data_IF_008063516417
#
_entry.id   IF_008063516417
#
_cell.length_a   1.000
_cell.length_b   1.000
_cell.length_c   1.000
_cell.angle_alpha   90.00
_cell.angle_beta   90.00
_cell.angle_gamma   90.00
#
_symmetry.space_group_name_H-M   'P 1'
#
loop_
_entity.id
_entity.type
_entity.pdbx_description
1 polymer ?
#
# COMPACT_ATOMS: atom_id res chain seq x y z
N UNK A 1 -7.45 -30.09 45.21
CA UNK A 1 -8.18 -28.97 44.33
C UNK A 1 -7.63 -27.80 43.89
N UNK A 2 -6.36 -27.83 42.98
CA UNK A 2 -5.97 -26.53 42.82
C UNK A 2 -4.69 -27.01 41.56
N UNK A 3 -4.93 -28.02 40.82
CA UNK A 3 -4.28 -28.67 39.72
C UNK A 3 -5.11 -28.71 38.32
N UNK A 4 -6.14 -28.47 38.23
CA UNK A 4 -7.24 -28.46 37.24
C UNK A 4 -7.73 -26.77 36.72
N UNK A 5 -7.50 -26.10 37.67
CA UNK A 5 -7.71 -24.66 36.48
C UNK A 5 -6.85 -24.22 36.00
N UNK A 6 -5.29 -24.60 36.36
CA UNK A 6 -4.43 -24.23 35.23
C UNK A 6 -4.19 -24.70 33.33
N UNK A 7 -5.12 -26.02 33.59
CA UNK A 7 -4.89 -26.62 32.17
C UNK A 7 -5.93 -25.54 31.06
N UNK A 8 -6.94 -25.53 31.93
CA UNK A 8 -8.05 -24.64 30.49
C UNK A 8 -7.98 -23.25 30.24
N UNK A 9 -7.01 -22.69 30.94
CA UNK A 9 -6.48 -21.19 31.12
C UNK A 9 -5.43 -21.17 29.53
N UNK A 10 -4.39 -21.87 29.93
CA UNK A 10 -3.47 -22.07 28.51
C UNK A 10 -4.41 -22.83 27.04
N UNK A 11 -4.92 -23.82 27.04
CA UNK A 11 -6.38 -24.10 25.51
C UNK A 11 -6.72 -23.13 25.19
N UNK A 12 -7.29 -22.02 25.98
CA UNK A 12 -8.15 -20.93 25.62
C UNK A 12 -7.34 -19.92 24.93
N UNK A 13 -6.29 -19.62 25.29
CA UNK A 13 -5.59 -18.74 24.95
C UNK A 13 -5.07 -18.99 23.58
N UNK A 14 -4.31 -20.41 23.26
CA UNK A 14 -4.11 -20.90 22.12
C UNK A 14 -5.00 -20.73 21.10
N UNK A 15 -6.09 -20.84 21.03
CA UNK A 15 -7.69 -20.88 20.11
C UNK A 15 -7.75 -19.08 19.81
N UNK A 16 -7.11 -17.94 20.31
CA UNK A 16 -7.24 -17.06 20.00
C UNK A 16 -6.04 -16.16 19.45
N UNK A 17 -4.82 -16.79 19.29
CA UNK A 17 -3.64 -16.29 18.04
C UNK A 17 -3.81 -16.76 16.53
N UNK A 18 -4.95 -16.99 16.10
CA UNK A 18 -4.62 -16.60 14.56
C UNK A 18 -5.38 -15.16 14.60
N UNK A 19 -4.15 -14.32 14.10
CA UNK A 19 -3.93 -13.44 13.24
C UNK A 19 -5.56 -13.58 12.14
N UNK A 20 -6.86 -13.19 12.00
CA UNK A 20 -7.57 -13.22 11.20
C UNK A 20 -6.89 -12.38 10.03
N UNK A 21 -5.47 -12.79 9.38
CA UNK A 21 -4.97 -11.81 8.54
C UNK A 21 -5.67 -12.72 6.93
N UNK A 22 -6.87 -12.07 6.43
CA UNK A 22 -7.66 -12.09 5.61
C UNK A 22 -7.67 -13.51 5.38
N UNK A 23 -9.67 -14.09 5.62
CA UNK A 23 -10.22 -14.38 5.47
C UNK A 23 -10.67 -14.43 3.87
N UNK A 24 -10.57 -15.14 3.03
CA UNK A 24 -10.50 -15.40 2.08
C UNK A 24 -12.37 -15.27 1.07
N UNK A 25 -13.06 -14.01 1.19
CA UNK A 25 -13.64 -13.84 0.91
C UNK A 25 -14.57 -14.45 -0.35
N UNK A 26 -15.60 -14.63 -0.67
CA UNK A 26 -15.94 -15.33 -2.31
C UNK A 26 -15.71 -14.77 -3.20
N UNK A 27 -15.21 -15.29 -4.81
CA UNK A 27 -15.09 -14.53 -5.88
C UNK A 27 -15.74 -13.42 -5.80
N UNK A 28 -15.56 -12.73 -6.37
CA UNK A 28 -15.78 -11.29 -6.81
C UNK A 28 -16.90 -10.28 -5.42
N UNK A 29 -16.53 -10.73 -4.20
CA UNK A 29 -16.92 -10.11 -3.14
C UNK A 29 -15.91 -8.47 -3.19
N UNK A 30 -14.59 -8.40 -3.95
CA UNK A 30 -13.54 -7.96 -3.70
C UNK A 30 -14.03 -6.11 -4.95
N UNK A 31 -15.19 -6.26 -5.63
CA UNK A 31 -15.99 -5.64 -6.54
C UNK A 31 -16.67 -5.48 -6.82
N UNK A 32 -17.91 -4.08 -6.91
CA UNK A 32 -19.26 -3.98 -7.10
C UNK A 32 -18.81 -3.85 -8.89
N UNK A 33 -19.21 -4.54 -9.66
CA UNK A 33 -19.69 -4.00 -10.94
C UNK A 33 -19.79 -3.05 -11.62
N UNK A 34 -19.45 -1.79 -12.10
CA UNK A 34 -20.11 -0.70 -12.22
C UNK A 34 -21.60 -0.10 -12.75
N UNK A 35 -22.42 0.44 -12.98
CA UNK A 35 -24.01 0.76 -13.05
C UNK A 35 -24.14 0.33 -15.15
N UNK A 36 -24.64 -0.59 -15.12
CA UNK A 36 -24.92 -0.42 -16.52
C UNK A 36 -25.18 -0.26 -17.50
N UNK A 37 -25.63 1.43 -16.97
CA UNK A 37 -26.17 2.77 -17.70
C UNK A 37 -26.39 3.89 -16.83
N UNK A 38 -26.79 5.12 -17.18
CA UNK A 38 -26.97 6.06 -16.61
C UNK A 38 -28.14 6.40 -15.61
N UNK A 39 -29.11 5.54 -16.34
CA UNK A 39 -30.15 4.94 -15.71
C UNK A 39 -29.98 3.83 -14.13
N UNK A 40 -29.12 3.29 -14.08
CA UNK A 40 -29.02 2.00 -13.16
C UNK A 40 -27.93 2.86 -12.23
N UNK A 41 -27.24 4.28 -11.81
CA UNK A 41 -26.73 4.75 -11.61
C UNK A 41 -27.07 4.90 -9.75
N UNK A 42 -28.51 5.55 -9.60
CA UNK A 42 -28.64 5.57 -8.54
C UNK A 42 -29.34 4.34 -7.94
N UNK A 43 -29.56 2.79 -9.10
CA UNK A 43 -29.16 2.15 -8.04
C UNK A 43 -28.05 1.58 -7.56
N UNK A 44 -27.12 1.53 -8.38
CA UNK A 44 -26.07 1.11 -8.02
C UNK A 44 -25.14 2.12 -6.74
N UNK A 45 -25.52 3.07 -6.59
CA UNK A 45 -24.81 4.12 -5.54
C UNK A 45 -25.68 3.73 -3.87
N UNK A 46 -26.97 2.96 -4.08
CA UNK A 46 -27.30 2.37 -3.07
C UNK A 46 -27.08 1.30 -2.88
N UNK A 47 -26.17 0.04 -3.98
CA UNK A 47 -25.46 -1.10 -3.10
C UNK A 47 -24.51 -0.92 -2.85
N UNK A 48 -23.31 0.37 -3.34
CA UNK A 48 -22.51 0.90 -2.72
C UNK A 48 -22.32 0.94 -1.35
N UNK A 49 -23.35 1.95 -0.93
CA UNK A 49 -23.73 2.31 0.43
C UNK A 49 -24.06 1.54 1.52
N UNK A 50 -25.09 0.72 1.04
CA UNK A 50 -24.95 -1.00 1.98
C UNK A 50 -23.99 -1.80 2.11
N UNK A 51 -22.84 -1.59 0.70
CA UNK A 51 -21.49 -2.77 1.16
C UNK A 51 -21.14 -1.82 1.76
N UNK A 52 -20.68 -0.75 1.71
CA UNK A 52 -19.49 0.23 2.82
C UNK A 52 -20.30 0.17 3.85
N UNK A 53 -21.36 0.02 4.66
CA UNK A 53 -21.82 -0.15 5.72
C UNK A 53 -21.57 -1.37 6.26
N UNK A 54 -22.09 -2.68 5.79
CA UNK A 54 -21.59 -3.63 5.76
C UNK A 54 -20.25 -4.15 6.17
N UNK A 55 -19.14 -3.84 5.47
CA UNK A 55 -17.58 -3.75 5.45
C UNK A 55 -17.11 -2.66 6.60
N UNK A 56 -17.89 -1.82 6.99
CA UNK A 56 -17.82 -1.05 8.43
C UNK A 56 -18.21 -1.80 9.50
N UNK A 57 -19.24 -2.64 9.45
CA UNK A 57 -19.79 -3.23 10.61
C UNK A 57 -18.58 -5.08 10.59
N UNK A 58 -18.55 -5.27 9.32
CA UNK A 58 -17.19 -6.28 9.46
C UNK A 58 -15.74 -6.20 9.83
N UNK A 59 -15.35 -5.24 9.73
CA UNK A 59 -14.15 -4.59 10.06
C UNK A 59 -14.33 -4.16 11.62
N UNK A 60 -15.56 -4.24 12.21
CA UNK A 60 -15.36 -3.29 13.86
C UNK A 60 -14.84 -1.97 13.53
N UNK A 61 -15.49 -1.38 12.52
CA UNK A 61 -14.83 -0.03 12.36
C UNK A 61 -16.04 1.23 13.32
N UNK A 62 -15.33 1.96 14.31
CA UNK A 62 -16.19 2.83 15.10
C UNK A 62 -15.19 4.39 14.92
N UNK A 63 -16.03 5.29 14.38
CA UNK A 63 -15.00 6.96 13.79
C UNK A 63 -14.24 6.93 14.95
N UNK A 64 -14.98 6.91 16.64
CA UNK A 64 -13.96 7.28 17.72
C UNK A 64 -13.07 6.37 18.81
N UNK A 65 -12.99 4.95 17.55
CA UNK A 65 -12.07 3.92 18.53
C UNK A 65 -10.55 4.45 17.87
N UNK A 66 -9.65 5.21 18.86
CA UNK A 66 -8.28 5.37 18.47
C UNK A 66 -7.47 4.25 18.10
N UNK A 67 -7.99 3.18 18.52
CA UNK A 67 -7.16 1.67 18.47
C UNK A 67 -7.45 1.21 17.13
N UNK A 68 -8.30 1.58 16.64
CA UNK A 68 -8.55 0.79 15.30
C UNK A 68 -7.47 1.95 14.22
N UNK A 69 -7.26 0.86 13.40
CA UNK A 69 -5.68 1.23 12.35
C UNK A 69 -6.47 2.32 11.11
N UNK A 70 -7.49 2.52 11.05
CA UNK A 70 -8.09 3.16 9.79
C UNK A 70 -8.82 4.64 10.55
N UNK A 71 -7.99 4.49 12.19
CA UNK A 71 -8.43 6.31 12.72
C UNK A 71 -6.79 6.49 12.85
N UNK A 72 -5.59 6.05 13.41
CA UNK A 72 -4.48 6.77 13.95
C UNK A 72 -4.11 7.85 12.79
N UNK A 73 -3.86 9.43 13.22
CA UNK A 73 -3.57 10.16 13.02
C UNK A 73 -2.66 10.02 11.72
N UNK A 74 -1.63 9.47 11.68
CA UNK A 74 -0.47 9.10 10.60
C UNK A 74 -0.85 8.20 9.41
N UNK A 75 -2.01 7.29 9.62
CA UNK A 75 -2.29 6.98 7.86
C UNK A 75 -3.97 7.97 7.74
N UNK A 76 -4.21 8.72 8.70
CA UNK A 76 -5.68 9.13 7.91
C UNK A 76 -5.70 9.72 6.15
N UNK A 77 -4.43 9.91 6.08
CA UNK A 77 -3.82 10.39 4.39
C UNK A 77 -4.52 9.45 3.34
N UNK A 78 -4.36 8.05 3.86
CA UNK A 78 -4.50 6.64 3.09
C UNK A 78 -6.62 6.81 2.68
N UNK A 79 -6.83 7.21 3.04
CA UNK A 79 -8.13 7.68 3.23
C UNK A 79 -8.64 8.29 1.87
N UNK A 80 -8.11 9.44 1.68
CA UNK A 80 -7.78 10.24 0.72
C UNK A 80 -7.11 10.30 -0.49
N UNK A 81 -6.48 8.56 -0.63
CA UNK A 81 -5.32 8.12 -1.97
C UNK A 81 -6.19 7.31 -2.93
N UNK A 82 -6.38 7.98 -4.06
CA UNK A 82 -7.60 7.10 -5.05
C UNK A 82 -6.71 7.16 -5.90
N UNK A 83 -5.66 7.62 -6.35
CA UNK A 83 -4.66 7.92 -7.51
C UNK A 83 -2.94 7.69 -7.33
N UNK A 84 -2.93 6.11 -6.92
CA UNK A 84 -1.33 5.42 -6.88
C UNK A 84 -0.99 5.30 -8.34
N UNK A 85 0.43 5.59 -8.29
CA UNK A 85 0.68 4.79 -9.22
C UNK A 85 2.38 4.26 -8.71
N UNK A 86 2.34 2.98 -9.59
CA UNK A 86 3.42 2.25 -9.58
C UNK A 86 4.83 2.50 -10.19
N UNK A 87 5.88 2.70 -9.33
CA UNK A 87 7.16 2.68 -10.22
C UNK A 87 7.99 2.40 -9.75
N UNK A 88 8.49 1.90 -11.48
CA UNK A 88 10.04 1.08 -11.73
C UNK A 88 11.21 2.14 -11.71
N UNK A 89 11.81 2.03 -10.62
CA UNK A 89 13.30 3.65 -10.52
C UNK A 89 13.97 2.84 -11.20
N UNK A 90 14.12 2.10 -12.36
CA UNK A 90 15.01 1.99 -13.61
C UNK A 90 14.08 2.70 -15.03
N UNK A 91 13.49 2.83 -14.73
CA UNK A 91 12.11 3.35 -15.24
C UNK A 91 13.21 4.68 -16.22
N UNK A 92 12.68 5.00 -17.13
CA UNK A 92 13.42 5.89 -18.31
C UNK A 92 12.07 7.33 -18.37
N UNK A 93 11.01 7.22 -17.94
CA UNK A 93 10.04 7.93 -17.26
C UNK A 93 10.72 8.88 -16.10
N UNK A 94 11.37 8.34 -15.45
CA UNK A 94 11.59 8.93 -14.09
C UNK A 94 13.21 9.47 -13.98
N UNK A 95 14.02 8.36 -14.52
CA UNK A 95 15.61 8.66 -14.50
C UNK A 95 16.08 8.88 -16.01
N UNK A 96 16.74 9.88 -16.35
CA UNK A 96 17.71 10.61 -17.35
C UNK A 96 19.12 9.67 -17.39
N UNK A 97 19.22 8.96 -18.53
CA UNK A 97 20.80 8.47 -18.60
C UNK A 97 21.56 9.84 -19.46
N UNK A 98 21.32 10.77 -19.60
CA UNK A 98 22.37 11.66 -19.98
C UNK A 98 22.86 12.74 -18.94
N UNK A 99 22.14 13.02 -18.12
CA UNK A 99 22.59 13.45 -16.37
C UNK A 99 22.76 12.41 -15.04
N UNK A 100 22.14 10.91 -15.33
CA UNK A 100 22.45 9.81 -14.53
C UNK A 100 21.40 10.77 -12.95
N UNK A 101 20.56 11.66 -13.40
CA UNK A 101 19.49 11.88 -12.25
C UNK A 101 18.02 11.15 -12.48
N UNK A 102 17.27 11.21 -10.83
CA UNK A 102 15.87 11.29 -11.04
C UNK A 102 15.65 12.25 -11.41
N UNK A 103 14.15 12.70 -12.31
CA UNK A 103 13.54 13.81 -13.40
C UNK A 103 12.20 13.59 -12.36
N UNK A 104 11.70 13.85 -11.24
CA UNK A 104 10.47 13.83 -10.71
C UNK A 104 9.36 14.86 -11.25
N UNK A 105 9.75 15.63 -11.32
CA UNK A 105 9.23 16.95 -12.03
C UNK A 105 8.38 16.43 -12.89
N UNK A 106 9.80 16.22 -14.26
CA UNK A 106 9.07 15.43 -15.46
C UNK A 106 8.00 13.98 -15.16
N UNK A 107 8.13 13.41 -14.54
CA UNK A 107 7.40 12.58 -14.45
C UNK A 107 6.31 12.43 -13.87
N UNK A 108 6.28 13.18 -12.81
CA UNK A 108 4.78 14.12 -12.50
C UNK A 108 4.16 14.99 -13.40
N UNK A 109 4.53 15.72 -14.32
CA UNK A 109 3.64 16.24 -15.15
C UNK A 109 3.08 15.09 -16.29
N UNK A 110 4.09 14.25 -17.06
CA UNK A 110 3.70 13.39 -17.54
C UNK A 110 2.66 12.47 -17.22
N UNK A 111 2.72 11.74 -15.89
CA UNK A 111 1.49 11.17 -15.76
C UNK A 111 0.60 11.80 -15.15
N UNK A 112 0.44 13.22 -14.65
CA UNK A 112 -0.73 13.94 -14.28
C UNK A 112 -1.43 14.18 -15.52
N UNK A 113 -0.82 14.47 -16.87
CA UNK A 113 -1.70 14.80 -18.08
C UNK A 113 -2.51 13.50 -18.71
N UNK A 114 -2.11 12.46 -18.20
CA UNK A 114 -2.51 10.97 -18.66
C UNK A 114 -3.67 10.52 -17.96
N UNK A 115 -3.70 10.61 -16.73
CA UNK A 115 -4.29 9.87 -15.71
C UNK A 115 -5.13 11.00 -14.77
N UNK A 116 -4.79 12.16 -14.79
CA UNK A 116 -4.99 13.27 -13.72
C UNK A 116 -4.44 13.29 -12.53
N UNK A 117 -4.39 13.94 -11.33
CA UNK A 117 -3.90 14.45 -10.32
C UNK A 117 -3.46 12.70 -9.91
N UNK A 118 -2.65 12.99 -9.30
CA UNK A 118 -1.71 11.56 -8.45
C UNK A 118 -1.47 12.13 -6.67
N UNK A 119 -2.26 11.28 -6.30
CA UNK A 119 -2.22 11.46 -4.55
C UNK A 119 -0.96 10.72 -4.01
N UNK A 120 -0.34 9.97 -4.89
CA UNK A 120 0.80 8.89 -4.05
C UNK A 120 1.79 7.77 -5.16
N UNK A 121 2.62 7.68 -4.86
CA UNK A 121 3.87 6.79 -5.40
C UNK A 121 4.41 5.84 -5.12
N UNK A 122 4.28 4.57 -5.27
CA UNK A 122 4.75 3.33 -4.54
C UNK A 122 6.12 2.84 -5.79
N UNK A 123 7.29 3.67 -5.09
CA UNK A 123 8.94 3.23 -5.80
C UNK A 123 9.41 2.20 -5.80
N UNK A 124 9.58 1.17 -6.48
CA UNK A 124 10.29 0.31 -6.38
C UNK A 124 11.46 -0.34 -6.99
N UNK A 125 12.27 -0.50 -6.20
CA UNK A 125 13.63 -0.76 -6.55
C UNK A 125 14.45 -1.90 -6.90
N UNK A 126 13.13 -3.05 -6.38
CA UNK A 126 13.92 -4.39 -6.47
C UNK A 126 13.65 -4.95 -7.75
N UNK A 127 12.62 -5.01 -8.23
CA UNK A 127 12.32 -5.82 -9.76
C UNK A 127 13.07 -5.02 -11.07
N UNK A 128 13.73 -5.66 -11.66
CA UNK A 128 14.00 -7.32 -12.34
C UNK A 128 15.11 -7.57 -11.89
N UNK A 129 15.92 -6.67 -11.01
CA UNK A 129 16.81 -7.33 -10.02
C UNK A 129 17.36 -8.26 -8.44
N UNK A 130 16.13 -8.26 -8.68
CA UNK A 130 16.27 -8.96 -7.12
C UNK A 130 16.35 -10.64 -7.43
N UNK A 131 16.86 -11.14 -6.73
CA UNK A 131 17.41 -12.52 -6.84
C UNK A 131 17.99 -13.00 -7.74
N UNK A 132 18.60 -11.76 -8.74
CA UNK A 132 19.84 -12.05 -9.66
C UNK A 132 21.17 -12.09 -9.18
N UNK A 133 21.11 -11.53 -7.87
CA UNK A 133 22.65 -11.57 -6.92
C UNK A 133 22.34 -11.63 -5.50
N UNK A 134 23.21 -11.44 -4.83
CA UNK A 134 23.28 -12.11 -3.34
C UNK A 134 22.63 -10.27 -2.25
N UNK A 135 22.03 -9.37 -3.42
CA UNK A 135 21.24 -8.01 -2.91
C UNK A 135 19.80 -8.24 -2.38
N UNK A 136 19.89 -8.09 -1.12
CA UNK A 136 18.10 -7.77 -0.80
C UNK A 136 17.47 -6.92 -1.41
N UNK A 137 16.09 -6.58 -0.65
CA UNK A 137 15.52 -5.04 -1.09
C UNK A 137 15.75 -3.51 -0.97
N UNK A 138 16.61 -3.86 0.36
CA UNK A 138 17.77 -2.92 1.14
C UNK A 138 17.96 -2.47 0.32
N UNK A 139 19.42 -3.68 -0.08
CA UNK A 139 20.56 -3.62 -0.59
C UNK A 139 20.08 -2.56 -1.95
N UNK A 140 19.06 -3.10 -2.45
CA UNK A 140 18.66 -2.31 -3.81
C UNK A 140 18.25 -1.24 -3.98
N UNK A 141 17.33 -0.75 -2.69
CA UNK A 141 17.03 0.78 -2.77
C UNK A 141 18.76 1.53 -2.22
N UNK A 142 19.31 1.07 -0.96
CA UNK A 142 20.83 1.57 -1.16
C UNK A 142 21.54 1.87 -2.85
N UNK A 143 21.22 1.14 -3.66
CA UNK A 143 22.21 1.39 -4.64
C UNK A 143 21.46 2.01 -5.92
N UNK A 144 20.41 2.40 -5.86
CA UNK A 144 20.05 3.60 -6.59
C UNK A 144 21.04 4.80 -6.16
N UNK A 145 21.02 5.59 -7.87
CA UNK A 145 21.90 7.09 -7.99
C UNK A 145 21.31 7.96 -6.54
N UNK A 146 23.18 8.23 -6.30
CA UNK A 146 22.89 9.00 -5.10
C UNK A 146 22.69 8.60 -3.45
N UNK A 147 22.76 6.84 -3.45
CA UNK A 147 21.94 5.97 -2.60
C UNK A 147 21.05 6.73 -1.48
N UNK A 148 20.93 6.28 -0.17
CA UNK A 148 19.99 6.51 0.44
C UNK A 148 19.92 8.51 0.70
N UNK A 149 20.97 9.47 0.40
CA UNK A 149 20.34 10.88 -0.14
C UNK A 149 20.12 10.80 -0.96
N UNK A 150 20.50 10.33 -1.99
CA UNK A 150 19.45 10.50 -3.22
C UNK A 150 17.93 9.96 -3.29
N UNK A 151 17.91 9.00 -2.88
CA UNK A 151 16.76 8.43 -2.66
C UNK A 151 16.02 9.38 -1.24
N UNK A 152 16.40 10.05 -0.27
CA UNK A 152 15.44 11.40 0.16
C UNK A 152 15.73 12.35 -0.60
N UNK A 153 16.33 12.86 -2.00
CA UNK A 153 16.81 13.85 -2.68
C UNK A 153 15.13 13.63 -3.71
N UNK A 154 15.10 12.24 -3.53
CA UNK A 154 13.57 12.08 -4.44
C UNK A 154 12.20 11.56 -4.33
N UNK A 155 12.71 11.46 -2.64
CA UNK A 155 11.46 11.60 -2.22
C UNK A 155 10.80 13.26 -1.70
N UNK A 156 11.81 14.06 -1.72
CA UNK A 156 11.58 15.29 -0.64
C UNK A 156 11.30 16.13 -2.19
N UNK A 157 11.25 15.46 -3.68
CA UNK A 157 11.09 16.74 -5.15
C UNK A 157 9.48 15.82 -4.89
N UNK A 158 9.05 14.42 -4.62
CA UNK A 158 8.09 14.47 -4.88
C UNK A 158 6.74 15.17 -3.59
N UNK A 159 7.84 14.85 -2.62
CA UNK A 159 6.65 15.67 -1.52
C UNK A 159 6.76 17.18 -2.16
N UNK A 160 7.52 17.97 -2.21
CA UNK A 160 7.31 19.34 -3.03
C UNK A 160 6.35 19.36 -3.91
N UNK A 161 5.97 18.42 -4.58
CA UNK A 161 4.68 18.33 -5.71
C UNK A 161 3.58 17.81 -4.89
N UNK A 162 3.66 17.38 -3.55
CA UNK A 162 2.52 17.25 -3.21
C UNK A 162 1.68 15.65 -3.03
N UNK A 163 2.99 14.95 -3.68
CA UNK A 163 2.84 13.27 -3.74
C UNK A 163 3.30 12.82 -2.82
N UNK A 164 2.32 11.90 -1.98
CA UNK A 164 3.17 10.86 -1.19
C UNK A 164 4.15 9.89 -2.04
N UNK A 165 4.86 9.50 -0.89
CA UNK A 165 5.44 8.16 -1.14
C UNK A 165 5.75 6.95 -0.42
N UNK A 166 5.30 6.09 -1.13
CA UNK A 166 5.73 4.77 -0.20
C UNK A 166 6.81 3.51 -0.83
N UNK A 167 7.30 3.07 0.09
CA UNK A 167 8.69 2.16 -0.12
C UNK A 167 7.98 1.22 0.28
N UNK A 168 7.89 -0.10 -0.69
CA UNK A 168 7.61 -1.61 -0.53
C UNK A 168 8.50 -2.23 0.65
N UNK A 169 7.57 -3.33 1.57
CA UNK A 169 8.44 -4.00 1.90
C UNK A 169 7.98 -5.23 1.75
N UNK A 170 8.68 -6.20 0.59
CA UNK A 170 9.10 -7.25 0.64
C UNK A 170 8.88 -8.52 1.08
N UNK A 171 7.80 -9.30 1.85
CA UNK A 171 8.13 -9.90 2.70
C UNK A 171 8.46 -11.50 2.26
N UNK A 172 8.23 -11.59 1.25
CA UNK A 172 9.28 -12.87 0.64
C UNK A 172 10.51 -12.74 -0.20
N UNK A 173 11.28 -11.64 0.16
CA UNK A 173 12.70 -11.40 0.20
C UNK A 173 13.67 -12.08 1.21
N UNK A 174 13.43 -13.42 1.70
CA UNK A 174 13.54 -14.10 2.53
C UNK A 174 14.91 -15.21 1.93
N UNK A 175 14.90 -14.78 0.49
CA UNK A 175 16.20 -15.67 -0.10
C UNK A 175 18.01 -15.04 -0.11
N UNK A 176 17.55 -13.32 0.11
CA UNK A 176 18.67 -12.96 0.34
C UNK A 176 18.94 -13.03 1.96
N UNK A 177 20.24 -12.35 2.13
CA UNK A 177 20.87 -12.22 3.82
C UNK A 177 19.94 -10.96 3.92
N UNK A 178 20.07 -10.66 5.39
CA UNK A 178 19.24 -9.79 6.05
C UNK A 178 20.52 -8.67 6.48
#
# INVERSE_FOLDING_TARGET
>A
MRALTGLYLSAACCLFGQALAWDQQPDGYEVIDGPDGPESVDAWRRDWTVWKNMELINNRYSPNDSCNVYNFQQTQWTQQNFVQTFLMMNDRSIYDRETQQYTVDKYVDEMQSRVGPIDSVLIWPAYPNIGVGNRNQWDLLRDLPGGVEGVKGVISDFHRRGVRVIIPYNPWDIGTRD
#
